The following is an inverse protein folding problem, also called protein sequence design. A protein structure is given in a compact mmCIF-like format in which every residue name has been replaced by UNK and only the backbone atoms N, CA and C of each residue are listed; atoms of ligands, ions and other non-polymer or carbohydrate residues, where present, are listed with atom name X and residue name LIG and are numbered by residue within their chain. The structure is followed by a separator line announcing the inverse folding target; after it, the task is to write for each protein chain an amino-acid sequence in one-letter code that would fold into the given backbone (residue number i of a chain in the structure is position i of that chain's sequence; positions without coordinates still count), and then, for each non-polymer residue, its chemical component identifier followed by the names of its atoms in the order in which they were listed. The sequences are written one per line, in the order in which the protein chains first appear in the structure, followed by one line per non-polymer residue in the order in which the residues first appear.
data_IF_948265036765
#
_entry.id   IF_948265036765
#
_cell.length_a   1.000
_cell.length_b   1.000
_cell.length_c   1.000
_cell.angle_alpha   90.00
_cell.angle_beta   90.00
_cell.angle_gamma   90.00
#
_symmetry.space_group_name_H-M   'P 1'
#
loop_
_entity.id
_entity.type
_entity.pdbx_description
1 polymer ?
#
# COMPACT_ATOMS: atom_id res chain seq x y z
N UNK A 1 17.77 20.95 54.31
CA UNK A 1 18.07 21.59 53.12
C UNK A 1 17.08 20.80 51.85
N UNK A 2 16.21 21.37 51.23
CA UNK A 2 15.54 20.68 49.94
C UNK A 2 16.62 20.85 49.14
N UNK A 3 16.47 19.77 47.94
CA UNK A 3 16.38 20.09 46.82
C UNK A 3 16.29 19.29 45.58
N UNK A 4 15.13 18.68 45.14
CA UNK A 4 14.49 18.40 43.98
C UNK A 4 15.09 16.96 43.48
N UNK A 5 14.14 15.57 43.42
CA UNK A 5 13.92 14.77 42.19
C UNK A 5 13.28 15.34 41.36
N UNK A 6 13.94 15.61 40.29
CA UNK A 6 13.30 15.75 38.98
C UNK A 6 12.63 14.69 38.26
N UNK A 7 11.44 14.62 38.22
CA UNK A 7 10.06 13.74 38.02
C UNK A 7 9.86 14.38 36.54
N UNK A 8 11.08 14.05 35.07
CA UNK A 8 10.88 14.46 34.43
C UNK A 8 9.64 13.52 34.00
N UNK A 9 8.48 13.79 33.81
CA UNK A 9 7.11 12.87 32.67
C UNK A 9 8.26 12.55 31.72
N UNK A 10 8.56 11.21 31.34
CA UNK A 10 8.60 10.17 29.90
C UNK A 10 7.03 10.60 29.85
N UNK A 11 6.94 11.36 28.89
CA UNK A 11 5.90 11.53 27.88
C UNK A 11 6.07 10.13 27.22
N UNK A 12 5.21 8.83 27.50
CA UNK A 12 5.30 7.50 26.39
C UNK A 12 4.49 8.75 25.30
N UNK A 13 5.12 8.84 24.56
CA UNK A 13 4.14 9.51 23.49
C UNK A 13 4.20 8.08 22.56
N UNK A 14 3.12 7.65 22.96
CA UNK A 14 2.36 6.49 21.73
C UNK A 14 3.16 6.68 20.40
N UNK A 15 4.18 6.34 19.76
CA UNK A 15 4.77 6.17 18.65
C UNK A 15 2.94 6.60 17.75
N UNK A 16 3.29 7.89 17.09
CA UNK A 16 2.03 8.14 16.07
C UNK A 16 1.95 7.08 15.06
N UNK A 17 0.71 6.41 15.21
CA UNK A 17 0.23 5.38 14.56
C UNK A 17 0.44 5.65 13.14
N UNK A 18 1.83 5.02 12.48
CA UNK A 18 2.47 5.40 11.00
C UNK A 18 0.93 4.56 9.89
N UNK A 19 0.94 5.20 9.11
CA UNK A 19 -0.17 4.88 8.06
C UNK A 19 0.40 3.90 7.19
N UNK A 20 0.08 2.74 7.53
CA UNK A 20 0.10 1.56 7.19
C UNK A 20 -0.02 1.42 5.42
N UNK A 21 1.13 1.10 4.79
CA UNK A 21 1.26 1.32 3.11
C UNK A 21 1.94 -0.31 2.65
N UNK A 22 0.95 -1.25 1.94
CA UNK A 22 1.13 -2.30 1.81
C UNK A 22 2.40 -2.65 0.30
N UNK A 23 3.38 -3.24 0.69
CA UNK A 23 4.28 -3.07 -0.75
C UNK A 23 4.38 -4.21 -1.34
N UNK A 24 3.74 -4.91 -2.35
CA UNK A 24 3.11 -6.01 -3.08
C UNK A 24 3.96 -6.81 -4.14
N UNK A 25 4.41 -7.77 -3.91
CA UNK A 25 6.11 -8.84 -4.77
C UNK A 25 4.94 -9.18 -6.24
N UNK A 26 4.70 -8.34 -7.51
CA UNK A 26 4.32 -8.45 -8.55
C UNK A 26 5.23 -8.86 -9.87
N UNK A 27 5.26 -10.60 -10.12
CA UNK A 27 6.38 -10.60 -10.89
C UNK A 27 7.71 -10.63 -10.51
N UNK A 28 8.63 -10.07 -10.88
CA UNK A 28 10.19 -9.52 -10.18
C UNK A 28 10.05 -7.84 -9.71
N UNK A 29 8.89 -7.45 -9.94
CA UNK A 29 8.99 -5.71 -9.22
C UNK A 29 8.16 -6.00 -7.94
N UNK A 30 8.13 -5.06 -6.99
CA UNK A 30 7.89 -4.50 -6.06
C UNK A 30 6.53 -3.61 -6.58
N UNK A 31 5.57 -3.18 -6.24
CA UNK A 31 4.88 -2.12 -6.61
C UNK A 31 3.63 -1.94 -5.14
N UNK A 32 3.25 -0.64 -4.95
CA UNK A 32 2.41 0.15 -3.30
C UNK A 32 1.59 0.80 -4.98
N UNK A 33 0.44 0.96 -4.14
CA UNK A 33 -0.78 2.40 -4.71
C UNK A 33 -0.91 3.21 -3.71
N UNK A 34 -0.78 4.59 -3.62
CA UNK A 34 -1.29 5.52 -2.17
C UNK A 34 -1.43 6.87 -3.58
N UNK A 35 -2.63 7.49 -2.36
CA UNK A 35 -2.79 8.96 -3.33
C UNK A 35 -2.10 9.71 -2.08
N UNK A 36 -1.42 10.79 -2.76
CA UNK A 36 -0.57 11.29 -2.02
C UNK A 36 -1.13 12.47 -1.83
N UNK A 37 -1.35 12.76 -0.68
CA UNK A 37 -1.73 14.65 -0.80
C UNK A 37 -0.79 15.45 -0.44
N UNK A 38 0.42 15.20 0.30
CA UNK A 38 1.62 15.89 0.45
C UNK A 38 2.08 15.53 -1.28
N UNK A 39 2.25 17.14 -2.17
CA UNK A 39 3.00 16.92 -3.57
C UNK A 39 4.57 16.77 -3.44
N UNK A 40 5.08 17.32 -2.12
CA UNK A 40 6.43 17.10 -1.73
C UNK A 40 7.07 15.72 -2.02
N UNK A 41 6.15 14.86 -1.43
CA UNK A 41 6.27 13.38 -1.30
C UNK A 41 5.86 12.45 -3.04
N UNK A 42 5.19 12.94 -3.46
CA UNK A 42 4.71 12.66 -4.59
C UNK A 42 5.42 13.05 -5.66
N UNK A 43 6.13 13.94 -5.74
CA UNK A 43 7.10 14.21 -6.65
C UNK A 43 8.80 13.66 -6.74
N UNK A 44 8.86 13.70 -5.53
CA UNK A 44 10.14 12.62 -5.30
C UNK A 44 9.79 11.25 -5.42
N UNK A 45 8.58 10.75 -5.23
CA UNK A 45 8.32 9.04 -6.43
C UNK A 45 7.96 9.19 -7.47
N UNK A 46 7.83 10.45 -8.33
CA UNK A 46 7.50 10.21 -9.07
C UNK A 46 8.20 9.27 -10.51
N UNK A 47 9.24 9.24 -10.57
CA UNK A 47 10.44 8.57 -11.19
C UNK A 47 9.68 7.33 -11.54
N UNK A 48 9.09 6.73 -10.46
CA UNK A 48 8.54 5.09 -10.13
C UNK A 48 6.87 5.31 -10.01
N UNK A 49 6.49 6.29 -10.72
CA UNK A 49 5.00 6.41 -10.76
C UNK A 49 4.56 5.70 -12.35
N UNK A 50 4.15 4.72 -11.88
CA UNK A 50 3.28 4.01 -13.50
C UNK A 50 1.90 4.69 -13.70
N UNK A 51 1.59 5.83 -14.82
CA UNK A 51 0.26 6.56 -14.87
C UNK A 51 -0.46 5.57 -15.77
N UNK A 52 0.05 4.31 -16.30
CA UNK A 52 -1.36 3.86 -16.73
C UNK A 52 -2.54 2.24 -16.02
N UNK A 53 -1.08 1.95 -14.98
CA UNK A 53 -1.70 1.44 -13.48
C UNK A 53 -1.75 2.36 -12.81
N UNK A 54 -1.82 3.28 -12.62
CA UNK A 54 -1.80 4.13 -11.29
C UNK A 54 -1.30 3.66 -9.84
N UNK A 55 -0.38 3.41 -10.13
CA UNK A 55 1.08 2.53 -8.74
C UNK A 55 2.42 3.22 -9.10
N UNK A 56 3.06 3.38 -8.02
CA UNK A 56 4.42 3.33 -7.96
C UNK A 56 5.11 1.85 -8.64
N UNK A 57 6.09 1.58 -9.11
CA UNK A 57 6.87 0.19 -9.33
C UNK A 57 8.41 0.62 -8.81
N UNK A 58 8.81 -0.40 -8.49
CA UNK A 58 10.10 -0.35 -8.27
C UNK A 58 10.59 -1.79 -8.45
N UNK A 59 11.59 -1.04 -9.30
CA UNK A 59 12.10 -2.29 -10.42
C UNK A 59 13.13 -3.11 -9.42
N UNK A 60 13.91 -2.78 -8.46
CA UNK A 60 15.11 -3.02 -7.92
C UNK A 60 14.85 -3.15 -6.24
N UNK A 61 15.43 -3.87 -5.84
CA UNK A 61 15.37 -3.89 -4.22
C UNK A 61 16.11 -2.89 -3.46
N UNK A 62 17.02 -2.02 -4.06
CA UNK A 62 17.98 -0.98 -4.09
C UNK A 62 16.68 0.52 -3.88
N UNK A 63 16.18 -0.09 -4.73
CA UNK A 63 15.08 1.21 -4.84
C UNK A 63 13.85 1.50 -3.82
N UNK A 64 13.37 0.27 -3.78
CA UNK A 64 12.22 -0.77 -2.76
C UNK A 64 12.86 -0.06 -1.70
N UNK A 65 14.21 -0.28 -1.03
CA UNK A 65 14.80 0.40 0.57
C UNK A 65 14.67 1.64 0.58
N UNK A 66 15.31 1.89 -0.25
CA UNK A 66 15.42 3.76 -0.68
C UNK A 66 14.02 4.34 -0.03
N UNK A 67 13.04 4.04 -0.88
CA UNK A 67 11.79 4.19 -0.82
C UNK A 67 11.09 4.11 0.45
N UNK A 68 10.69 3.15 1.08
CA UNK A 68 10.50 2.73 2.39
C UNK A 68 11.36 3.50 3.66
N UNK A 69 12.30 3.58 3.79
CA UNK A 69 13.03 4.27 4.63
C UNK A 69 12.50 5.80 4.19
N UNK A 70 12.55 6.24 2.79
CA UNK A 70 12.08 7.54 3.24
C UNK A 70 10.43 7.83 3.50
N UNK A 71 9.94 7.26 2.95
CA UNK A 71 8.15 7.47 3.28
C UNK A 71 8.20 6.85 5.35
N UNK A 72 8.83 6.36 5.77
CA UNK A 72 8.73 5.89 7.02
C UNK A 72 9.22 7.17 7.75
N UNK A 73 9.97 8.26 7.08
CA UNK A 73 10.58 9.38 8.03
C UNK A 73 9.22 10.27 7.65
N UNK A 74 7.99 9.90 6.49
CA UNK A 74 7.43 10.75 6.22
C UNK A 74 6.30 10.27 6.69
N UNK A 75 6.16 9.53 7.95
CA UNK A 75 5.30 9.16 8.97
C UNK A 75 4.45 7.50 8.30
N UNK A 76 4.74 7.08 7.20
CA UNK A 76 4.42 5.66 6.46
C UNK A 76 4.56 4.48 7.38
N UNK A 77 4.16 3.25 7.53
CA UNK A 77 4.70 2.33 8.21
C UNK A 77 4.46 1.17 6.61
N UNK A 78 5.86 0.95 6.34
CA UNK A 78 5.36 -0.05 4.85
C UNK A 78 5.93 -1.09 5.52
N UNK A 79 4.34 -2.01 4.69
CA UNK A 79 4.90 -3.75 4.87
C UNK A 79 4.58 -4.31 3.36
N UNK A 80 6.15 -5.41 3.45
CA UNK A 80 6.16 -6.50 2.24
C UNK A 80 5.33 -7.62 2.90
N UNK A 81 4.62 -7.87 1.19
CA UNK A 81 3.51 -8.39 0.75
C UNK A 81 3.87 -9.38 -0.58
N UNK A 82 4.77 -10.58 0.07
CA UNK A 82 5.45 -11.27 -0.64
C UNK A 82 4.49 -11.88 -1.21
N UNK A 83 3.34 -13.00 -0.43
CA UNK A 83 2.33 -13.88 -1.13
C UNK A 83 0.75 -12.84 -0.73
N UNK A 84 0.49 -12.95 -1.85
CA UNK A 84 -0.81 -11.86 -2.40
C UNK A 84 -2.18 -12.81 -2.41
N UNK A 85 -2.38 -14.04 -1.91
CA UNK A 85 -3.26 -14.63 -2.24
C UNK A 85 -4.26 -14.28 -0.87
N UNK A 86 -4.11 -13.90 0.34
CA UNK A 86 -4.72 -13.06 0.92
C UNK A 86 -5.91 -11.57 0.52
N UNK A 87 -5.26 -11.19 -0.59
CA UNK A 87 -5.32 -9.94 -1.37
C UNK A 87 -6.24 -10.11 -2.62
N UNK A 88 -6.30 -11.51 -2.91
CA UNK A 88 -6.75 -11.63 -4.46
C UNK A 88 -8.01 -12.25 -4.42
N UNK A 89 -8.63 -11.72 -4.95
CA UNK A 89 -10.04 -11.73 -5.44
C UNK A 89 -10.54 -12.15 -7.22
N UNK A 90 -11.13 -12.75 -7.13
CA UNK A 90 -11.68 -12.60 -8.72
C UNK A 90 -13.22 -12.29 -8.83
N UNK A 91 -13.99 -11.93 -10.25
CA UNK A 91 -14.83 -11.67 -10.21
C UNK A 91 -15.47 -11.79 -11.81
N UNK A 92 -16.43 -12.63 -12.08
CA UNK A 92 -16.79 -13.06 -13.33
C UNK A 92 -16.68 -11.84 -14.86
N UNK A 93 -16.25 -11.84 -15.56
CA UNK A 93 -15.21 -11.01 -16.35
C UNK A 93 -16.72 -9.84 -16.82
N UNK A 94 -17.90 -10.73 -16.91
CA UNK A 94 -19.20 -9.79 -17.53
C UNK A 94 -19.58 -9.27 -16.77
N UNK A 95 -19.56 -8.94 -14.88
CA UNK A 95 -19.70 -8.33 -14.06
C UNK A 95 -19.25 -6.54 -14.23
N UNK A 96 -19.62 -5.66 -13.56
CA UNK A 96 -19.21 -4.40 -13.23
C UNK A 96 -18.04 -4.90 -12.21
N UNK A 97 -16.94 -4.30 -13.01
CA UNK A 97 -15.67 -4.37 -11.65
C UNK A 97 -15.15 -3.30 -11.19
N UNK A 98 -15.81 -1.67 -11.84
CA UNK A 98 -14.67 -0.51 -12.03
C UNK A 98 -14.68 0.14 -10.40
N UNK A 99 -15.71 -0.23 -9.36
CA UNK A 99 -15.83 -0.01 -8.24
C UNK A 99 -14.01 -1.12 -7.66
N UNK A 100 -14.14 -1.90 -7.54
CA UNK A 100 -12.67 -2.52 -7.40
C UNK A 100 -11.74 -2.66 -8.41
N UNK A 101 -11.54 -2.64 -9.47
CA UNK A 101 -10.09 -1.33 -10.43
C UNK A 101 -9.50 -0.74 -9.75
N UNK A 102 -10.70 0.62 -8.85
CA UNK A 102 -10.15 1.63 -8.42
C UNK A 102 -9.02 0.96 -7.16
N UNK A 103 -9.60 0.11 -6.62
CA UNK A 103 -8.90 -0.92 -5.05
C UNK A 103 -7.75 -1.31 -5.31
N UNK A 104 -7.39 -1.92 -6.90
CA UNK A 104 -6.58 -3.07 -7.21
C UNK A 104 -5.16 -2.03 -6.89
N UNK A 105 -4.19 -2.93 -7.09
CA UNK A 105 -2.64 -2.65 -7.38
C UNK A 105 -2.30 -3.06 -8.67
N UNK A 106 -3.01 -4.37 -8.91
CA UNK A 106 -2.68 -5.02 -10.40
C UNK A 106 -3.77 -6.34 -10.59
N UNK A 107 -4.00 -6.29 -11.78
CA UNK A 107 -4.95 -7.53 -12.47
C UNK A 107 -4.98 -8.11 -13.70
N UNK A 108 -5.34 -8.82 -13.99
CA UNK A 108 -5.25 -10.26 -15.07
C UNK A 108 -6.54 -10.65 -15.74
N UNK A 109 -6.94 -11.10 -16.83
CA UNK A 109 -8.13 -11.67 -17.22
C UNK A 109 -7.62 -13.22 -17.16
N UNK A 110 -8.36 -13.87 -16.67
CA UNK A 110 -8.25 -15.81 -16.67
C UNK A 110 -9.64 -16.32 -17.23
N UNK A 111 -9.91 -16.73 -18.29
CA UNK A 111 -10.96 -17.48 -18.97
C UNK A 111 -11.77 -16.80 -18.77
N UNK A 112 -13.07 -16.75 -18.18
CA UNK A 112 -14.29 -16.25 -17.31
C UNK A 112 -14.16 -15.16 -16.63
N UNK A 113 -12.88 -15.01 -15.59
CA UNK A 113 -12.49 -14.60 -14.54
C UNK A 113 -11.72 -12.93 -14.89
N UNK A 114 -12.10 -11.75 -14.31
CA UNK A 114 -11.01 -11.00 -14.09
C UNK A 114 -10.41 -11.15 -12.71
N UNK A 115 -9.12 -11.51 -12.42
CA UNK A 115 -8.53 -11.26 -10.88
C UNK A 115 -7.62 -10.53 -10.50
N UNK A 116 -7.94 -9.58 -9.33
CA UNK A 116 -7.78 -8.53 -9.09
C UNK A 116 -6.41 -9.10 -7.64
N UNK A 117 -5.90 -7.88 -7.69
CA UNK A 117 -5.32 -7.98 -6.38
C UNK A 117 -5.13 -6.50 -6.11
N UNK A 118 -5.69 -6.84 -4.53
CA UNK A 118 -6.57 -5.17 -3.66
C UNK A 118 -5.32 -4.83 -2.89
N UNK A 119 -5.49 -3.47 -2.55
CA UNK A 119 -4.53 -2.66 -2.20
C UNK A 119 -4.11 -2.75 -0.46
N UNK A 120 -5.54 -3.68 0.46
CA UNK A 120 -5.53 -3.39 1.68
C UNK A 120 -6.61 -4.58 2.10
N UNK A 121 -6.52 -4.93 3.52
CA UNK A 121 -7.73 -6.18 3.19
C UNK A 121 -9.25 -5.46 3.51
N UNK A 122 -9.46 -3.95 3.64
CA UNK A 122 -10.68 -3.81 3.81
C UNK A 122 -10.91 -3.26 2.11
N UNK A 123 -10.08 -3.22 1.24
CA UNK A 123 -10.12 -3.71 -0.50
C UNK A 123 -10.93 -5.19 -0.81
N UNK A 124 -10.57 -5.52 -0.25
CA UNK A 124 -10.81 -7.31 -0.24
C UNK A 124 -12.19 -7.49 0.18
N UNK A 125 -13.05 -7.35 1.51
CA UNK A 125 -14.27 -6.59 1.71
C UNK A 125 -14.81 -6.32 1.10
N UNK A 126 -14.13 -5.22 0.70
CA UNK A 126 -15.60 -3.64 -0.36
C UNK A 126 -15.58 -4.39 -1.50
N UNK A 127 -14.69 -5.95 -2.43
CA UNK A 127 -14.52 -6.43 -3.19
C UNK A 127 -15.63 -7.40 -3.06
N UNK A 128 -15.40 -8.15 -2.38
CA UNK A 128 -16.75 -9.16 -2.04
C UNK A 128 -17.81 -8.50 -1.58
N UNK A 129 -18.23 -7.70 -1.30
CA UNK A 129 -19.33 -6.94 -0.79
C UNK A 129 -20.04 -6.33 -2.49
N UNK A 130 -18.81 -6.18 -2.99
CA UNK A 130 -19.42 -5.82 -4.36
C UNK A 130 -19.53 -6.75 -5.70
N UNK A 131 -19.50 -8.31 -5.34
CA UNK A 131 -19.52 -9.70 -6.11
C UNK A 131 -18.20 -10.16 -6.46
N UNK A 132 -17.16 -9.79 -6.03
CA UNK A 132 -16.22 -10.74 -6.01
C UNK A 132 -16.14 -12.08 -5.25
N UNK A 133 -14.90 -12.81 -5.17
CA UNK A 133 -15.03 -14.11 -4.56
C UNK A 133 -13.55 -14.21 -3.96
#
# INVERSE_FOLDING_TARGET
MNERDMCFPTFDIEPEKKKKLNFFKIGKIWCFKYFFDDKEIFNELLEYYNREKYRFELGSVGARNKIMKYLEKKGFGPVLIEDTSAYTVKIDRFKKYGPILKNSIDHDEKGQDRIFVMNDLVSVEDAIANGAE
#
